data_IF_587115962589
#
_entry.id   IF_587115962589
#
_cell.length_a   1.000
_cell.length_b   1.000
_cell.length_c   1.000
_cell.angle_alpha   90.00
_cell.angle_beta   90.00
_cell.angle_gamma   90.00
#
_symmetry.space_group_name_H-M   'P 1'
#
loop_
_entity.id
_entity.type
_entity.pdbx_description
1 polymer ?
#
# COMPACT_ATOMS: atom_id res chain seq x y z
N UNK A 1 -30.19 -8.68 -5.16
CA UNK A 1 -29.69 -9.22 -4.09
C UNK A 1 -28.40 -9.91 -3.92
N UNK A 2 -26.85 -9.38 -4.37
CA UNK A 2 -26.10 -10.19 -4.74
C UNK A 2 -24.74 -9.98 -3.65
N UNK A 3 -24.69 -9.98 -2.72
CA UNK A 3 -24.02 -9.66 -1.70
C UNK A 3 -23.48 -10.65 -0.36
N UNK A 4 -23.53 -11.84 -0.63
CA UNK A 4 -23.36 -12.53 0.13
C UNK A 4 -22.71 -13.84 0.27
N UNK A 5 -22.25 -14.35 -1.17
CA UNK A 5 -21.95 -15.49 -1.82
C UNK A 5 -20.40 -15.64 -1.46
N UNK A 6 -19.63 -14.40 -1.41
CA UNK A 6 -17.93 -14.25 -1.07
C UNK A 6 -17.71 -14.85 0.48
N UNK A 7 -18.81 -14.39 0.92
CA UNK A 7 -18.66 -14.65 2.99
C UNK A 7 -18.80 -16.17 3.44
N UNK A 8 -19.29 -16.62 2.28
CA UNK A 8 -20.02 -17.96 2.85
C UNK A 8 -19.09 -19.23 2.35
N UNK A 9 -18.11 -18.94 1.21
CA UNK A 9 -16.84 -19.70 0.69
C UNK A 9 -15.63 -19.86 1.27
N UNK A 10 -15.76 -18.04 1.92
CA UNK A 10 -14.57 -18.22 3.26
C UNK A 10 -15.04 -18.53 4.10
N UNK A 11 -16.26 -18.41 5.21
CA UNK A 11 -16.31 -19.54 5.82
C UNK A 11 -16.05 -20.62 5.76
N UNK A 12 -16.74 -21.76 4.83
CA UNK A 12 -16.25 -23.17 4.84
C UNK A 12 -15.05 -23.22 4.33
N UNK A 13 -13.96 -22.31 3.49
CA UNK A 13 -12.75 -22.56 3.58
C UNK A 13 -11.83 -23.10 4.87
N UNK A 14 -12.34 -21.60 5.50
CA UNK A 14 -11.68 -21.45 7.31
C UNK A 14 -12.20 -23.07 8.28
N UNK A 15 -13.37 -23.65 7.84
CA UNK A 15 -14.43 -24.43 8.55
C UNK A 15 -13.42 -25.30 8.42
N UNK A 16 -12.78 -25.83 7.00
CA UNK A 16 -12.39 -27.06 6.77
C UNK A 16 -11.06 -27.25 7.47
N UNK A 17 -10.09 -26.25 7.53
CA UNK A 17 -8.77 -26.30 8.22
C UNK A 17 -9.02 -26.10 9.59
N UNK A 18 -10.26 -25.87 10.51
CA UNK A 18 -10.40 -26.33 11.65
C UNK A 18 -10.48 -27.68 11.85
N UNK A 19 -11.25 -28.35 11.14
CA UNK A 19 -11.90 -29.84 10.99
C UNK A 19 -10.96 -31.29 10.56
N UNK A 20 -9.71 -30.70 10.03
CA UNK A 20 -8.76 -31.61 9.37
C UNK A 20 -7.75 -31.81 10.65
N UNK A 21 -7.08 -33.23 11.42
CA UNK A 21 -6.26 -32.99 11.89
C UNK A 21 -4.80 -32.87 11.31
N UNK A 22 -3.77 -32.60 11.73
CA UNK A 22 -2.17 -32.49 11.47
C UNK A 22 -1.86 -33.43 10.04
N UNK A 23 -2.05 -34.71 10.75
CA UNK A 23 -2.06 -35.76 9.47
C UNK A 23 -2.75 -35.76 8.20
N UNK A 24 -3.90 -35.07 7.88
CA UNK A 24 -4.46 -35.05 7.13
C UNK A 24 -4.35 -33.84 6.38
N UNK A 25 -3.57 -32.46 6.77
CA UNK A 25 -3.01 -31.31 5.94
C UNK A 25 -1.91 -32.18 5.34
N UNK A 26 -1.17 -33.10 6.08
CA UNK A 26 0.06 -33.67 5.34
C UNK A 26 -0.06 -34.42 4.22
N UNK A 27 -0.80 -35.09 4.34
CA UNK A 27 -1.24 -36.34 3.23
C UNK A 27 -2.18 -35.32 1.88
N UNK A 28 -2.72 -34.41 2.38
CA UNK A 28 -3.19 -33.39 1.46
C UNK A 28 -2.20 -32.69 0.83
N UNK A 29 -0.90 -32.19 1.05
CA UNK A 29 0.47 -32.11 0.44
C UNK A 29 0.62 -32.65 -0.08
N UNK A 30 1.02 -34.13 -0.04
CA UNK A 30 1.89 -34.97 -0.54
C UNK A 30 0.67 -35.57 -1.87
N UNK A 31 -0.51 -35.55 -1.48
CA UNK A 31 -1.36 -35.29 -3.09
C UNK A 31 -0.74 -34.10 -4.44
N UNK A 32 -0.82 -32.86 -3.64
CA UNK A 32 -0.78 -32.01 -4.61
C UNK A 32 0.27 -32.02 -5.46
N UNK A 33 1.32 -32.95 -4.53
CA UNK A 33 2.47 -32.82 -4.98
C UNK A 33 2.49 -33.95 -5.99
N UNK A 34 1.90 -34.95 -5.74
CA UNK A 34 1.96 -35.97 -6.53
C UNK A 34 0.98 -35.89 -7.99
N UNK A 35 0.22 -34.88 -8.27
CA UNK A 35 -0.55 -34.32 -9.24
C UNK A 35 0.13 -33.31 -9.66
N UNK A 36 1.13 -32.71 -9.21
CA UNK A 36 1.81 -31.92 -10.11
C UNK A 36 3.37 -32.70 -10.95
N UNK A 37 3.90 -33.65 -9.92
CA UNK A 37 4.34 -34.21 -10.86
C UNK A 37 4.18 -35.50 -12.03
N UNK A 38 2.45 -35.98 -11.94
CA UNK A 38 2.34 -36.41 -13.03
C UNK A 38 1.59 -35.64 -14.18
N UNK A 39 1.76 -34.51 -14.06
CA UNK A 39 1.44 -33.77 -15.36
C UNK A 39 2.55 -33.12 -15.81
N UNK A 40 3.51 -33.00 -15.82
CA UNK A 40 5.06 -33.22 -16.34
C UNK A 40 5.48 -33.77 -17.67
N UNK A 41 4.75 -35.19 -17.77
CA UNK A 41 5.58 -36.21 -18.94
C UNK A 41 4.09 -36.46 -20.00
N UNK A 42 3.51 -35.42 -20.29
CA UNK A 42 2.59 -35.86 -21.28
C UNK A 42 2.75 -34.48 -22.86
N UNK A 43 3.87 -34.35 -23.28
CA UNK A 43 3.74 -33.44 -24.38
C UNK A 43 4.91 -34.71 -25.51
N UNK A 44 3.72 -35.10 -26.21
CA UNK A 44 4.45 -35.94 -27.05
C UNK A 44 2.74 -35.97 -28.32
N UNK A 45 2.78 -35.12 -29.70
CA UNK A 45 3.05 -35.22 -30.75
C UNK A 45 1.21 -35.73 -31.14
N UNK A 46 0.60 -35.02 -32.70
CA UNK A 46 -0.58 -35.97 -33.59
C UNK A 46 -1.64 -35.12 -33.73
N UNK A 47 -2.23 -35.56 -34.49
CA UNK A 47 -1.82 -34.47 -36.00
C UNK A 47 -3.59 -33.86 -36.93
N UNK A 48 -3.44 -33.21 -37.17
CA UNK A 48 -4.75 -33.16 -37.96
C UNK A 48 -5.82 -33.92 -38.21
N UNK A 49 -7.16 -33.20 -38.57
CA UNK A 49 -8.11 -33.49 -39.50
C UNK A 49 -9.37 -32.37 -39.71
N UNK A 50 -9.82 -31.77 -40.19
CA UNK A 50 -10.83 -31.17 -41.45
C UNK A 50 -12.43 -31.37 -40.69
N UNK A 51 -12.93 -29.97 -41.08
CA UNK A 51 -13.87 -29.85 -41.65
C UNK A 51 -15.62 -29.48 -41.32
N UNK A 52 -16.29 -28.70 -41.34
CA UNK A 52 -17.66 -28.21 -42.06
C UNK A 52 -18.70 -27.61 -41.24
N UNK A 53 -19.12 -26.76 -41.33
CA UNK A 53 -20.75 -26.40 -41.08
C UNK A 53 -21.01 -24.60 -40.84
N UNK A 54 -21.07 -24.02 -42.09
CA UNK A 54 -21.84 -22.91 -42.39
C UNK A 54 -23.15 -22.72 -42.15
N UNK A 55 -23.75 -21.67 -41.18
CA UNK A 55 -25.12 -21.15 -41.98
C UNK A 55 -25.29 -19.48 -41.64
N UNK A 56 -25.21 -18.76 -42.03
CA UNK A 56 -26.50 -17.48 -41.39
C UNK A 56 -27.00 -17.66 -42.19
N UNK A 57 -28.62 -16.93 -41.83
CA UNK A 57 -29.06 -15.94 -42.14
C UNK A 57 -29.44 -14.60 -41.61
N UNK A 58 -29.98 -13.13 -42.40
CA UNK A 58 -29.79 -12.20 -42.02
C UNK A 58 -31.54 -12.01 -41.67
N UNK A 59 -31.76 -10.57 -40.93
CA UNK A 59 -32.69 -10.02 -40.50
C UNK A 59 -33.41 -9.22 -39.68
N UNK A 60 -33.70 -7.90 -40.17
CA UNK A 60 -34.00 -6.51 -39.76
C UNK A 60 -35.47 -6.21 -40.82
N UNK A 61 -36.33 -5.20 -40.49
CA UNK A 61 -36.96 -4.22 -39.64
C UNK A 61 -38.14 -3.92 -38.95
N UNK A 62 -38.06 -3.17 -38.18
CA UNK A 62 -39.57 -2.36 -38.13
C UNK A 62 -39.39 -1.08 -36.75
N UNK A 63 -39.16 -0.17 -37.27
CA UNK A 63 -39.61 1.19 -37.37
C UNK A 63 -40.95 1.74 -36.02
N UNK A 64 -40.35 2.86 -35.90
CA UNK A 64 -41.21 4.12 -35.26
C UNK A 64 -41.84 3.91 -33.59
N UNK A 65 -41.69 5.22 -33.40
CA UNK A 65 -42.55 5.41 -32.06
C UNK A 65 -42.65 6.37 -30.86
N UNK A 66 -42.39 8.07 -31.31
CA UNK A 66 -42.41 9.06 -30.11
C UNK A 66 -42.33 9.34 -28.87
N UNK A 67 -41.35 10.13 -28.52
CA UNK A 67 -41.12 10.51 -27.23
C UNK A 67 -42.72 10.87 -26.57
N UNK A 68 -42.50 11.85 -25.05
CA UNK A 68 -41.65 11.71 -24.26
C UNK A 68 -42.26 11.44 -22.91
N UNK A 69 -41.62 11.49 -21.49
CA UNK A 69 -42.02 11.30 -20.19
C UNK A 69 -40.75 12.06 -19.54
N UNK A 70 -40.85 12.89 -18.87
CA UNK A 70 -39.84 14.00 -17.77
C UNK A 70 -39.81 13.02 -16.52
N UNK A 71 -38.48 12.85 -15.96
CA UNK A 71 -38.54 12.59 -14.74
C UNK A 71 -38.17 13.92 -13.94
N UNK A 72 -38.43 14.48 -12.40
CA UNK A 72 -38.33 15.65 -12.11
C UNK A 72 -36.87 16.19 -11.69
N UNK A 73 -37.10 17.58 -11.73
CA UNK A 73 -36.02 18.67 -11.27
C UNK A 73 -35.13 18.33 -10.13
N UNK A 74 -33.74 18.44 -9.99
CA UNK A 74 -32.85 18.28 -8.99
C UNK A 74 -33.22 19.23 -7.94
N UNK A 75 -33.31 18.88 -6.59
CA UNK A 75 -33.38 19.90 -5.02
C UNK A 75 -32.16 19.71 -4.85
N UNK A 76 -31.17 20.85 -5.01
CA UNK A 76 -30.82 21.52 -3.54
C UNK A 76 -29.11 21.11 -3.95
N UNK A 77 -28.09 21.13 -4.66
CA UNK A 77 -26.54 21.10 -4.60
C UNK A 77 -26.66 21.60 -3.28
N UNK A 78 -26.29 21.06 -1.62
CA UNK A 78 -25.59 22.27 -1.10
C UNK A 78 -24.04 21.88 -1.45
N UNK A 79 -23.45 23.05 -1.76
CA UNK A 79 -21.83 23.34 -1.53
C UNK A 79 -21.69 23.30 -0.29
N UNK A 80 -20.94 21.97 -0.58
CA UNK A 80 -20.21 21.75 1.05
C UNK A 80 -18.82 22.43 0.83
N UNK A 81 -18.81 23.90 1.02
CA UNK A 81 -17.74 24.20 1.37
C UNK A 81 -16.68 23.48 2.71
N UNK A 82 -16.38 22.50 2.02
CA UNK A 82 -15.03 21.84 3.24
C UNK A 82 -14.08 22.02 3.44
N UNK A 83 -13.98 23.59 3.80
CA UNK A 83 -12.69 24.59 4.03
C UNK A 83 -12.53 24.81 4.94
N UNK A 84 -13.64 25.28 5.92
CA UNK A 84 -13.34 26.30 6.98
C UNK A 84 -13.48 25.81 8.22
N UNK A 85 -14.42 24.45 8.36
CA UNK A 85 -13.79 23.62 9.49
C UNK A 85 -12.77 23.36 9.94
N UNK A 86 -11.95 23.11 9.28
CA UNK A 86 -9.98 22.66 9.65
C UNK A 86 -9.20 23.36 9.99
N UNK A 87 -9.80 24.72 9.53
CA UNK A 87 -8.88 25.77 9.75
C UNK A 87 -8.58 26.61 10.99
N UNK A 88 -9.70 26.55 12.16
CA UNK A 88 -9.71 27.07 13.32
C UNK A 88 -9.61 26.07 14.30
N UNK A 89 -9.34 25.01 14.33
CA UNK A 89 -8.77 24.03 15.52
C UNK A 89 -7.42 24.14 15.04
N UNK A 90 -6.90 24.15 13.83
CA UNK A 90 -5.29 23.88 13.78
C UNK A 90 -4.59 25.09 14.49
N UNK A 91 -4.91 26.51 14.69
CA UNK A 91 -4.60 27.77 15.06
C UNK A 91 -3.75 27.76 16.69
N UNK A 92 -4.42 26.51 17.44
CA UNK A 92 -4.44 26.50 18.80
C UNK A 92 -3.59 25.40 19.63
N UNK A 93 -3.00 24.26 18.75
CA UNK A 93 -3.16 22.89 19.41
C UNK A 93 -2.14 21.48 18.24
N UNK A 94 -1.26 21.02 18.76
CA UNK A 94 -0.51 20.73 18.41
C UNK A 94 -1.54 18.98 17.72
N UNK A 95 -1.60 18.94 16.16
CA UNK A 95 -2.07 18.40 15.15
C UNK A 95 -2.22 16.93 15.24
N UNK A 96 -3.24 15.75 14.93
CA UNK A 96 -2.33 14.30 15.58
C UNK A 96 -1.54 13.72 14.91
N UNK A 97 -0.27 13.49 15.41
CA UNK A 97 1.31 12.85 14.76
C UNK A 97 1.13 12.31 13.64
N UNK A 98 1.27 12.00 13.11
CA UNK A 98 1.60 11.35 12.04
C UNK A 98 1.93 9.42 11.80
N UNK A 99 0.77 8.83 11.45
CA UNK A 99 0.77 7.44 11.74
C UNK A 99 1.81 7.13 10.13
N UNK A 100 3.26 6.21 11.20
CA UNK A 100 4.15 5.42 10.31
C UNK A 100 4.05 4.59 9.12
N UNK A 101 3.14 3.89 8.89
CA UNK A 101 2.29 3.31 7.54
C UNK A 101 1.42 5.01 6.56
N UNK A 102 1.34 5.91 6.89
CA UNK A 102 0.97 7.03 6.58
C UNK A 102 2.11 7.79 5.69
N UNK A 103 3.29 7.58 5.91
CA UNK A 103 4.47 8.51 5.69
C UNK A 103 4.42 6.76 3.90
N UNK A 104 4.86 5.74 4.84
CA UNK A 104 4.67 4.56 4.34
C UNK A 104 4.05 4.84 2.30
N UNK A 105 2.38 4.52 3.02
CA UNK A 105 1.95 4.49 1.64
C UNK A 105 1.94 5.79 0.77
N UNK A 106 2.15 7.01 1.20
CA UNK A 106 2.10 7.65 0.40
C UNK A 106 3.38 8.08 -0.37
N UNK A 107 4.89 8.00 0.12
CA UNK A 107 5.38 7.67 -0.49
C UNK A 107 6.18 6.77 -1.81
N UNK A 108 5.47 5.53 -1.51
CA UNK A 108 5.65 4.33 -2.12
C UNK A 108 3.81 4.10 -3.02
N UNK A 109 3.04 4.81 -3.13
CA UNK A 109 1.90 4.87 -4.03
C UNK A 109 2.57 4.98 -5.13
N UNK A 110 3.80 6.03 -5.61
CA UNK A 110 3.87 6.41 -6.76
C UNK A 110 4.36 5.16 -7.29
N UNK A 111 5.07 4.10 -6.62
CA UNK A 111 5.48 3.10 -7.60
C UNK A 111 4.63 2.71 -8.69
N UNK A 112 3.13 2.24 -8.33
CA UNK A 112 1.98 1.87 -8.79
C UNK A 112 1.28 2.92 -10.26
N UNK A 113 1.53 2.96 -11.10
CA UNK A 113 0.99 3.58 -11.88
C UNK A 113 0.18 3.45 -12.68
N UNK A 114 -1.27 3.92 -13.08
CA UNK A 114 -2.10 3.20 -13.32
C UNK A 114 -3.02 2.00 -12.66
N UNK A 115 -2.90 2.04 -11.53
CA UNK A 115 -3.37 1.29 -10.70
C UNK A 115 -4.71 1.70 -9.88
N UNK A 116 -5.62 1.18 -9.80
CA UNK A 116 -6.69 1.73 -9.16
C UNK A 116 -6.21 1.98 -7.63
N UNK A 117 -7.02 2.96 -7.57
CA UNK A 117 -6.66 3.13 -5.14
C UNK A 117 -7.13 1.80 -4.59
N UNK A 118 -8.33 1.38 -4.73
CA UNK A 118 -8.69 0.33 -4.15
C UNK A 118 -7.86 -1.15 -4.20
N UNK A 119 -7.13 -1.28 -5.28
CA UNK A 119 -5.87 -1.96 -5.53
C UNK A 119 -4.32 -1.44 -4.75
N UNK A 120 -4.05 -0.82 -5.23
CA UNK A 120 -2.76 0.03 -4.41
C UNK A 120 -2.83 0.25 -2.64
N UNK A 121 -4.20 0.27 -2.20
CA UNK A 121 -4.31 -0.05 -1.18
C UNK A 121 -4.25 -0.93 -0.30
N UNK A 122 -4.40 -1.92 -0.81
CA UNK A 122 -4.63 -3.46 -0.97
C UNK A 122 -2.82 -3.94 -0.59
N UNK A 123 -2.70 -3.51 -1.97
CA UNK A 123 -0.84 -4.01 -2.10
C UNK A 123 -0.02 -3.43 -1.30
N UNK A 124 -0.20 -1.97 -1.09
CA UNK A 124 0.28 -1.48 0.32
C UNK A 124 0.01 -1.51 1.75
N UNK A 125 -0.48 -2.25 2.28
CA UNK A 125 -1.25 -3.54 3.59
C UNK A 125 -0.04 -4.09 3.43
N UNK A 126 -0.30 -5.23 2.32
CA UNK A 126 0.87 -6.48 2.12
C UNK A 126 1.97 -5.81 2.14
N UNK A 127 2.53 -5.40 1.47
CA UNK A 127 4.14 -5.02 1.81
C UNK A 127 4.48 -4.28 3.01
N UNK A 128 3.46 -3.63 3.88
CA UNK A 128 3.93 -3.10 5.03
C UNK A 128 3.76 -4.09 5.88
N UNK A 129 3.35 -5.32 6.05
CA UNK A 129 3.57 -6.69 6.37
C UNK A 129 4.92 -7.02 6.74
N UNK A 130 5.68 -6.92 5.78
CA UNK A 130 7.19 -7.50 5.64
C UNK A 130 7.78 -6.42 5.44
N UNK A 131 7.15 -5.24 5.78
CA UNK A 131 8.92 -3.99 5.19
C UNK A 131 9.70 -3.94 6.54
N UNK A 132 10.88 -4.10 6.07
CA UNK A 132 12.04 -3.66 7.11
C UNK A 132 12.04 -2.86 7.93
N UNK A 133 11.81 -1.84 7.00
CA UNK A 133 12.29 -0.74 7.52
C UNK A 133 11.14 0.47 8.30
N UNK A 134 10.05 -0.67 8.76
CA UNK A 134 8.82 0.10 9.73
C UNK A 134 9.68 1.05 10.80
N UNK A 135 10.47 0.99 11.38
CA UNK A 135 11.73 1.55 12.18
C UNK A 135 12.07 3.12 11.67
N UNK A 136 12.75 3.32 10.33
CA UNK A 136 13.15 3.89 9.74
C UNK A 136 11.60 4.86 9.57
N UNK A 137 10.52 4.46 8.96
CA UNK A 137 8.97 5.13 8.94
C UNK A 137 8.56 5.57 9.93
N UNK A 138 9.12 4.81 11.26
CA UNK A 138 8.76 5.81 12.67
C UNK A 138 9.82 6.72 13.19
N UNK A 139 10.42 6.69 12.61
CA UNK A 139 11.43 8.48 12.96
C UNK A 139 10.77 9.06 11.92
N UNK A 140 11.20 9.37 10.45
CA UNK A 140 10.20 10.15 9.61
C UNK A 140 9.21 10.37 10.13
N UNK A 141 7.82 9.36 10.65
CA UNK A 141 6.87 9.95 10.24
C UNK A 141 6.72 10.99 12.26
N UNK A 142 7.78 10.51 13.26
CA UNK A 142 7.73 11.64 13.96
C UNK A 142 8.30 13.24 13.85
N UNK A 143 9.20 12.77 13.29
CA UNK A 143 10.14 13.86 13.11
C UNK A 143 9.06 15.67 11.93
N UNK A 144 8.87 14.30 11.00
CA UNK A 144 7.43 15.17 10.25
C UNK A 144 6.14 15.72 10.74
N UNK A 145 5.85 15.43 12.28
CA UNK A 145 5.13 15.95 12.86
C UNK A 145 5.70 16.70 13.51
N UNK A 146 7.03 16.82 14.12
CA UNK A 146 7.44 17.77 14.80
C UNK A 146 7.46 19.34 13.87
N UNK A 147 7.79 18.92 12.67
CA UNK A 147 8.27 19.99 11.57
C UNK A 147 6.89 20.67 11.24
N UNK A 148 5.80 19.82 11.29
CA UNK A 148 4.86 19.90 10.88
C UNK A 148 3.68 21.12 12.01
N UNK A 149 3.74 20.98 13.30
CA UNK A 149 3.47 21.53 14.19
C UNK A 149 3.99 23.00 14.27
N UNK A 150 4.96 22.99 14.01
CA UNK A 150 5.62 24.14 14.09
C UNK A 150 5.50 25.34 12.65
N UNK A 151 5.31 24.77 11.56
CA UNK A 151 5.48 24.85 10.09
C UNK A 151 4.29 24.67 9.41
N UNK A 152 2.85 24.62 9.90
CA UNK A 152 1.84 23.69 8.99
C UNK A 152 1.80 24.09 7.84
N UNK A 153 1.99 25.88 7.98
CA UNK A 153 1.75 25.98 6.29
C UNK A 153 2.48 26.09 5.37
N UNK A 154 3.91 25.75 5.82
CA UNK A 154 5.45 25.67 4.92
C UNK A 154 5.71 24.40 4.23
N UNK A 155 5.53 23.05 5.45
CA UNK A 155 5.40 21.93 4.85
C UNK A 155 4.25 20.90 4.36
N UNK A 156 4.39 20.29 3.32
CA UNK A 156 4.12 19.07 2.49
C UNK A 156 4.55 17.63 2.91
N UNK A 157 4.03 16.59 3.25
CA UNK A 157 4.28 15.37 3.00
C UNK A 157 5.33 14.63 2.38
N UNK A 158 4.78 15.17 0.93
CA UNK A 158 5.73 14.71 -0.25
C UNK A 158 7.02 14.99 -0.54
N UNK A 159 6.53 16.67 0.03
CA UNK A 159 8.08 17.32 -0.38
C UNK A 159 9.26 16.97 1.16
N UNK A 160 8.63 16.82 2.23
CA UNK A 160 9.57 16.60 2.65
C UNK A 160 9.98 14.73 2.87
N UNK A 161 9.21 14.04 2.40
CA UNK A 161 9.60 12.72 1.73
C UNK A 161 10.37 12.36 1.47
N UNK A 162 10.63 13.56 -0.09
CA UNK A 162 11.79 13.09 -0.83
C UNK A 162 12.69 14.15 -0.40
N UNK A 163 13.02 14.73 0.17
CA UNK A 163 14.26 15.51 0.83
C UNK A 163 15.25 13.93 1.93
N UNK A 164 14.35 13.63 2.28
CA UNK A 164 14.89 12.87 3.53
C UNK A 164 14.65 11.04 3.55
N UNK A 165 14.02 10.85 2.26
CA UNK A 165 13.88 9.07 2.82
C UNK A 165 15.26 8.76 1.70
N UNK A 166 16.17 9.37 0.85
CA UNK A 166 17.43 9.41 0.21
C UNK A 166 18.39 9.44 1.67
N UNK A 167 18.48 10.62 2.37
CA UNK A 167 19.43 10.62 3.35
C UNK A 167 19.14 9.27 4.55
N UNK A 168 18.26 9.11 5.14
CA UNK A 168 18.10 7.84 5.88
C UNK A 168 17.91 6.19 4.92
N UNK A 169 18.39 6.37 4.22
CA UNK A 169 18.53 5.53 3.08
C UNK A 169 17.08 4.55 2.98
N UNK A 170 16.34 4.82 2.81
CA UNK A 170 14.92 3.91 2.20
C UNK A 170 15.06 3.99 0.99
N UNK A 171 14.03 2.71 0.26
CA UNK A 171 14.83 2.31 -1.08
C UNK A 171 13.66 3.50 -2.29
N UNK A 172 14.20 3.43 -2.79
CA UNK A 172 13.46 4.46 -4.05
C UNK A 172 12.32 3.49 -4.72
N UNK A 173 11.12 4.06 -4.76
CA UNK A 173 9.94 3.50 -5.16
C UNK A 173 10.17 2.52 -6.35
N UNK A 174 10.51 2.96 -7.49
CA UNK A 174 11.25 2.26 -8.39
C UNK A 174 11.51 0.75 -7.95
N UNK A 175 12.16 1.16 -7.18
CA UNK A 175 13.79 -0.19 -6.62
C UNK A 175 12.68 -0.94 -5.45
N UNK A 176 12.24 -0.92 -4.97
CA UNK A 176 11.90 -1.54 -3.70
C UNK A 176 11.23 -2.76 -4.28
N UNK A 177 10.19 -3.02 -5.05
CA UNK A 177 10.02 -4.26 -5.46
C UNK A 177 10.85 -5.23 -6.07
N UNK A 178 12.09 -4.96 -6.52
CA UNK A 178 13.40 -5.57 -7.24
C UNK A 178 13.99 -5.88 -5.95
N UNK A 179 14.16 -4.97 -5.10
CA UNK A 179 15.18 -5.46 -4.19
C UNK A 179 14.55 -6.27 -3.28
N UNK A 180 13.37 -5.83 -2.58
CA UNK A 180 12.04 -6.90 -1.78
C UNK A 180 12.14 -8.44 -2.72
N UNK A 181 12.47 -8.80 -3.68
CA UNK A 181 12.43 -9.68 -4.44
C UNK A 181 11.11 -10.27 -4.53
N UNK A 182 10.53 -9.22 -5.39
CA UNK A 182 8.90 -9.30 -5.29
C UNK A 182 8.33 -8.50 -6.45
N UNK A 183 7.52 -9.21 -7.25
CA UNK A 183 7.08 -9.33 -8.80
C UNK A 183 5.55 -8.75 -8.47
N UNK A 184 4.69 -7.69 -8.87
CA UNK A 184 3.56 -7.19 -9.19
C UNK A 184 3.09 -8.33 -10.14
N UNK A 185 2.74 -9.19 -10.16
CA UNK A 185 1.85 -9.53 -11.76
C UNK A 185 0.31 -9.25 -11.40
N UNK A 186 -0.25 -8.59 -12.84
CA UNK A 186 -1.30 -8.08 -13.03
C UNK A 186 -2.49 -9.31 -14.16
N UNK A 187 -3.27 -10.08 -14.26
CA UNK A 187 -3.70 -10.79 -14.65
C UNK A 187 -4.52 -10.04 -15.67
N UNK A 188 -5.12 -10.79 -16.37
CA UNK A 188 -6.27 -10.29 -17.64
C UNK A 188 -7.42 -9.50 -17.30
N UNK A 189 -8.00 -10.43 -16.06
CA UNK A 189 -9.32 -9.66 -15.43
C UNK A 189 -8.86 -8.69 -14.06
N UNK A 190 -8.07 -8.13 -14.29
CA UNK A 190 -7.44 -7.11 -13.51
C UNK A 190 -7.48 -7.44 -11.77
N UNK A 191 -6.76 -8.81 -11.45
CA UNK A 191 -6.40 -9.41 -10.70
C UNK A 191 -5.07 -8.85 -10.17
N UNK A 192 -4.50 -8.97 -9.32
CA UNK A 192 -3.34 -8.76 -8.79
C UNK A 192 -2.85 -9.46 -8.06
N UNK A 193 -1.52 -9.98 -7.92
CA UNK A 193 -1.04 -10.89 -6.85
C UNK A 193 0.71 -10.37 -6.59
N UNK A 194 1.41 -10.81 -5.60
CA UNK A 194 2.57 -10.44 -5.44
C UNK A 194 2.91 -11.71 -5.04
N UNK A 195 4.05 -11.69 -6.08
CA UNK A 195 5.24 -13.31 -6.36
C UNK A 195 6.42 -12.66 -5.64
N UNK A 196 6.80 -13.82 -5.10
CA UNK A 196 8.16 -14.00 -4.67
C UNK A 196 9.15 -14.19 -5.97
N UNK A 197 10.05 -13.63 -6.03
CA UNK A 197 11.27 -13.82 -7.19
C UNK A 197 12.63 -14.40 -6.30
N UNK A 198 12.74 -15.14 -7.07
CA UNK A 198 14.15 -16.11 -7.17
C UNK A 198 15.54 -15.20 -6.88
N UNK A 199 15.52 -13.50 -7.07
CA UNK A 199 16.55 -12.92 -7.24
C UNK A 199 15.91 -11.51 -5.99
N UNK A 200 16.68 -12.41 -4.19
CA UNK A 200 16.58 -11.16 -3.35
C UNK A 200 17.69 -11.10 -2.83
N UNK A 201 17.94 -9.07 -3.47
CA UNK A 201 18.86 -8.47 -2.73
C UNK A 201 19.11 -9.05 -1.40
N UNK A 202 20.43 -9.51 -0.88
CA UNK A 202 20.40 -9.64 0.73
C UNK A 202 20.36 -8.39 1.38
N UNK A 203 20.11 -7.69 1.88
CA UNK A 203 19.77 -6.61 2.98
C UNK A 203 20.63 -6.82 3.76
N UNK A 204 21.72 -5.78 3.64
CA UNK A 204 22.98 -6.22 5.21
C UNK A 204 21.99 -5.39 5.95
N UNK A 205 22.76 -5.59 7.60
CA UNK A 205 22.13 -5.05 8.57
C UNK A 205 22.57 -3.63 8.71
N UNK A 206 23.25 -3.03 7.69
CA UNK A 206 23.76 -1.62 7.73
C UNK A 206 22.33 -1.07 6.89
N UNK A 207 22.19 -1.61 5.75
CA UNK A 207 21.11 -1.26 4.99
C UNK A 207 19.67 -1.16 5.64
N UNK A 208 19.13 -2.27 6.73
CA UNK A 208 18.10 -1.94 7.80
C UNK A 208 18.12 -1.39 9.01
N UNK A 209 19.25 -0.46 9.27
CA UNK A 209 19.46 0.03 10.10
C UNK A 209 19.62 1.29 9.95
N UNK A 210 19.62 2.43 10.91
CA UNK A 210 19.67 3.99 10.99
C UNK A 210 20.54 4.53 12.13
N UNK A 211 21.52 5.30 12.39
CA UNK A 211 21.89 6.29 12.89
C UNK A 211 21.40 7.23 13.65
N UNK A 212 20.42 8.02 12.53
CA UNK A 212 19.92 8.93 12.66
C UNK A 212 18.84 8.83 13.08
N UNK A 213 18.58 9.70 14.56
CA UNK A 213 17.55 9.94 15.45
C UNK A 213 16.88 10.63 14.46
N UNK A 214 15.54 10.79 15.32
CA UNK A 214 14.56 12.22 15.09
C UNK A 214 15.36 13.51 15.21
N UNK A 215 15.50 13.70 15.93
CA UNK A 215 16.38 15.25 16.32
C UNK A 215 17.43 15.64 14.95
N UNK A 216 18.13 14.59 14.68
CA UNK A 216 19.25 14.85 13.20
C UNK A 216 18.57 15.22 12.11
N UNK A 217 17.13 14.28 12.01
CA UNK A 217 16.48 14.80 10.74
C UNK A 217 15.64 16.08 11.11
N UNK A 218 15.07 16.51 12.09
CA UNK A 218 14.90 17.48 12.16
C UNK A 218 15.75 18.70 11.90
N UNK A 219 16.53 18.70 12.37
CA UNK A 219 18.26 19.55 12.54
C UNK A 219 18.34 19.31 10.89
N UNK A 220 18.24 18.33 10.25
CA UNK A 220 18.47 18.40 8.72
C UNK A 220 17.35 19.05 7.57
N UNK A 221 16.54 19.52 8.31
CA UNK A 221 15.16 20.21 7.53
C UNK A 221 15.60 21.88 7.97
N UNK A 222 15.93 22.08 9.43
CA UNK A 222 16.51 23.49 9.31
C UNK A 222 17.59 23.83 8.64
N UNK A 223 18.63 22.93 8.35
CA UNK A 223 19.57 23.50 7.90
C UNK A 223 19.97 23.39 6.45
N UNK A 224 18.78 22.35 5.77
CA UNK A 224 18.78 22.79 4.46
C UNK A 224 18.19 23.48 4.08
N UNK A 225 17.55 23.91 4.86
CA UNK A 225 16.35 25.23 4.43
C UNK A 225 14.90 25.11 4.33
N UNK A 226 14.96 23.51 4.49
CA UNK A 226 13.57 23.39 3.88
C UNK A 226 12.25 23.96 4.81
N UNK A 227 12.70 24.28 6.57
CA UNK A 227 11.97 25.36 7.11
C UNK A 227 13.03 26.27 7.87
N UNK A 228 12.20 27.63 7.85
CA UNK A 228 13.17 28.64 8.64
C UNK A 228 12.78 28.75 9.87
N UNK A 229 13.99 29.17 10.29
CA UNK A 229 14.22 29.23 12.19
C UNK A 229 15.36 28.55 12.81
N UNK A 230 15.22 28.60 13.88
CA UNK A 230 16.53 27.98 14.64
C UNK A 230 16.09 26.43 15.56
N UNK A 231 16.51 25.72 15.64
CA UNK A 231 15.78 24.62 15.96
C UNK A 231 16.63 24.38 17.28
N UNK A 232 15.59 24.39 18.22
CA UNK A 232 15.74 24.26 19.80
C UNK A 232 15.67 22.49 20.49
N UNK A 233 16.56 21.89 20.08
CA UNK A 233 16.25 20.08 20.59
C UNK A 233 15.76 20.49 21.86
N UNK A 234 14.26 19.38 21.96
CA UNK A 234 13.88 19.67 23.08
C UNK A 234 13.87 18.91 24.14
N UNK A 235 14.98 19.20 25.03
CA UNK A 235 15.70 18.36 25.83
C UNK A 235 15.37 17.63 27.22
N UNK A 236 14.20 17.14 26.68
CA UNK A 236 13.39 16.10 27.71
C UNK A 236 13.65 15.04 28.15
N UNK A 237 15.14 14.62 28.85
CA UNK A 237 15.86 14.35 29.84
C UNK A 237 16.81 14.89 30.42
N UNK A 238 16.37 15.74 31.43
CA UNK A 238 17.07 16.10 32.93
C UNK A 238 16.10 15.60 33.92
N UNK A 239 16.27 14.40 34.52
CA UNK A 239 16.22 13.47 35.85
C UNK A 239 17.34 12.77 36.62
N UNK A 240 18.51 13.11 36.93
CA UNK A 240 18.94 12.95 37.30
C UNK A 240 20.19 14.28 37.87
N UNK A 241 19.59 14.85 39.11
CA UNK A 241 20.24 15.39 39.98
C UNK A 241 21.92 14.56 40.76
N UNK A 242 22.63 14.82 40.36
CA UNK A 242 23.71 14.57 41.46
C UNK A 242 23.84 14.95 42.55
N UNK A 243 23.28 14.29 43.58
CA UNK A 243 23.55 15.34 44.88
C UNK A 243 25.20 15.33 45.21
N UNK A 244 25.42 16.65 45.52
CA UNK A 244 27.08 17.30 46.11
C UNK A 244 26.94 16.27 46.79
N UNK A 245 29.07 15.75 47.06
CA UNK A 245 29.07 15.31 48.39
C UNK A 245 30.28 16.45 48.44
N UNK A 246 30.01 17.37 49.71
CA UNK A 246 30.88 17.91 50.24
C UNK A 246 30.70 18.18 52.00
#
# INVERSE_FOLDING_TARGET
>A
MAANKVSAVHQAFNKLFTTLTPDQVQNFHAFLQEATVSNTNAVSNTPAAMSSGNQQPAGLPNVTGAAPMAPPVPSNAVTRTSHSRGKRLRALGKLRPLNSFIAFRSFYSTAFPGLSQKIKSGVLRLLWTSDPFKAKWAILARAYSIIRDSHFDQVELESFLALIVPLIGIIAPSDYLRVMGLQLVVDMDKQFSITKTDHNIELTQEDLTTNLSVDDIVAHCYQSGYVTGIFSPNNSNQGFQSANYC
#
